data_IF_748330665882
#
_entry.id   IF_748330665882
#
_cell.length_a   1.000
_cell.length_b   1.000
_cell.length_c   1.000
_cell.angle_alpha   90.00
_cell.angle_beta   90.00
_cell.angle_gamma   90.00
#
_symmetry.space_group_name_H-M   'P 1'
#
loop_
_entity.id
_entity.type
_entity.pdbx_description
1 polymer ?
#
# COMPACT_ATOMS: atom_id res chain seq x y z
N UNK A 1 2.65 65.19 6.60
CA UNK A 1 1.71 64.73 5.91
C UNK A 1 2.66 63.43 5.14
N UNK A 2 2.77 62.12 5.05
CA UNK A 2 3.22 61.02 4.06
C UNK A 2 2.52 60.95 3.01
N UNK A 3 2.45 61.50 1.99
CA UNK A 3 1.32 60.63 0.58
C UNK A 3 2.33 59.50 0.45
N UNK A 4 1.22 58.63 0.90
CA UNK A 4 1.33 56.71 0.41
C UNK A 4 1.31 56.66 -1.02
N UNK A 5 1.99 57.03 -2.27
CA UNK A 5 0.92 56.37 -3.34
C UNK A 5 1.05 55.22 -3.41
N UNK A 6 -0.23 54.83 -3.61
CA UNK A 6 -0.60 53.35 -3.86
C UNK A 6 -0.60 53.37 -5.17
N UNK A 7 0.39 52.29 -5.14
CA UNK A 7 0.79 51.57 -6.28
C UNK A 7 -0.23 50.50 -6.84
N UNK A 8 -1.44 51.07 -7.64
CA UNK A 8 -2.36 50.51 -8.49
C UNK A 8 -1.29 49.00 -9.08
N UNK A 9 -2.00 47.51 -9.23
CA UNK A 9 -1.74 46.91 -10.20
C UNK A 9 -2.32 46.92 -11.39
N UNK A 10 -1.77 46.28 -12.56
CA UNK A 10 -1.99 46.90 -13.64
C UNK A 10 -3.41 45.63 -14.47
N UNK A 11 -4.18 46.08 -15.44
CA UNK A 11 -5.04 45.08 -15.21
C UNK A 11 -4.03 43.78 -16.84
N UNK A 12 -2.86 44.74 -17.18
CA UNK A 12 -1.84 43.54 -18.05
C UNK A 12 -1.09 43.12 -17.52
N UNK A 13 -0.84 43.30 -16.28
CA UNK A 13 0.01 42.52 -15.07
C UNK A 13 -0.84 41.37 -14.81
N UNK A 14 -1.67 41.29 -14.53
CA UNK A 14 -2.67 40.25 -14.78
C UNK A 14 -3.01 39.52 -15.84
N UNK A 15 -3.06 39.86 -16.45
CA UNK A 15 -3.12 39.11 -17.72
C UNK A 15 -2.49 38.06 -18.64
N UNK A 16 -0.55 38.84 -18.03
CA UNK A 16 0.25 38.24 -18.34
C UNK A 16 0.64 36.99 -17.57
N UNK A 17 0.20 37.32 -16.18
CA UNK A 17 -0.07 36.33 -15.08
C UNK A 17 -0.51 34.69 -15.00
N UNK A 18 -1.95 34.93 -15.75
CA UNK A 18 -2.61 34.15 -15.87
C UNK A 18 -2.30 33.49 -17.51
N UNK A 19 -1.67 34.24 -18.09
CA UNK A 19 -1.63 33.50 -19.18
C UNK A 19 -0.32 32.46 -19.12
N UNK A 20 0.87 32.76 -18.14
CA UNK A 20 1.93 32.01 -17.79
C UNK A 20 1.33 30.92 -16.59
N UNK A 21 0.56 31.10 -16.18
CA UNK A 21 0.10 30.08 -15.34
C UNK A 21 -0.69 29.10 -16.03
N UNK A 22 -1.57 29.36 -17.08
CA UNK A 22 -2.13 28.48 -18.12
C UNK A 22 -1.24 27.57 -19.06
N UNK A 23 0.21 27.73 -19.54
CA UNK A 23 0.84 27.04 -19.88
C UNK A 23 1.90 26.41 -19.25
N UNK A 24 1.73 27.00 -18.03
CA UNK A 24 2.78 25.91 -17.33
C UNK A 24 1.70 24.62 -16.66
N UNK A 25 0.35 25.38 -16.41
CA UNK A 25 -0.41 24.18 -15.75
C UNK A 25 -0.87 23.25 -17.07
N UNK A 26 -1.08 23.58 -18.43
CA UNK A 26 -1.35 23.00 -19.44
C UNK A 26 -0.24 21.39 -19.51
N UNK A 27 0.92 21.83 -19.26
CA UNK A 27 1.94 21.15 -19.68
C UNK A 27 2.16 19.88 -17.78
N UNK A 28 1.64 20.80 -17.21
CA UNK A 28 2.02 20.25 -15.71
C UNK A 28 1.16 19.03 -15.43
N UNK A 29 -0.06 19.56 -15.51
CA UNK A 29 -1.30 18.33 -15.27
C UNK A 29 -1.21 16.61 -15.74
N UNK A 30 -1.02 16.45 -17.15
CA UNK A 30 -1.08 15.44 -17.49
C UNK A 30 0.02 14.78 -16.78
N UNK A 31 0.79 15.64 -17.15
CA UNK A 31 2.46 14.38 -16.19
C UNK A 31 1.85 14.26 -14.66
N UNK A 32 1.15 15.05 -13.78
CA UNK A 32 1.45 14.38 -12.79
C UNK A 32 0.46 13.28 -12.54
N UNK A 33 -0.54 13.54 -13.43
CA UNK A 33 -1.45 12.31 -12.93
C UNK A 33 -0.99 10.69 -13.15
N UNK A 34 -0.09 10.27 -14.15
CA UNK A 34 0.80 9.61 -14.46
C UNK A 34 1.71 9.05 -13.38
N UNK A 35 2.23 10.11 -13.01
CA UNK A 35 3.16 10.09 -11.94
C UNK A 35 2.81 9.81 -10.33
N UNK A 36 1.58 10.43 -10.12
CA UNK A 36 0.72 9.39 -8.73
C UNK A 36 0.55 7.93 -8.89
N UNK A 37 0.00 7.93 -10.44
CA UNK A 37 -0.49 6.36 -10.60
C UNK A 37 0.68 5.12 -10.42
N UNK A 38 2.09 5.89 -10.95
CA UNK A 38 2.89 5.33 -10.47
C UNK A 38 3.81 5.31 -9.47
N UNK A 39 3.55 6.06 -8.53
CA UNK A 39 4.12 6.04 -7.08
C UNK A 39 3.02 5.47 -6.29
N UNK A 40 1.63 5.25 -6.60
CA UNK A 40 1.07 4.65 -5.66
C UNK A 40 1.08 3.13 -6.33
N UNK A 41 1.58 2.23 -7.20
CA UNK A 41 1.25 0.96 -7.46
C UNK A 41 3.13 0.51 -7.17
N UNK A 42 4.19 1.52 -7.22
CA UNK A 42 5.29 0.94 -6.96
C UNK A 42 5.12 1.06 -4.81
N UNK A 43 4.02 1.89 -4.52
CA UNK A 43 4.35 1.80 -3.40
C UNK A 43 3.28 0.31 -2.92
N UNK A 44 2.36 0.25 -3.36
CA UNK A 44 1.34 -1.24 -3.59
C UNK A 44 2.54 -2.44 -4.01
N UNK A 45 3.70 -2.35 -4.48
CA UNK A 45 4.65 -3.42 -5.01
C UNK A 45 5.11 -3.56 -3.87
N UNK A 46 5.70 -2.57 -3.25
CA UNK A 46 6.73 -2.45 -2.04
C UNK A 46 6.04 -3.61 -0.89
N UNK A 47 4.67 -2.42 -0.73
CA UNK A 47 4.09 -3.23 0.60
C UNK A 47 3.74 -4.95 0.43
N UNK A 48 3.14 -5.05 -0.64
CA UNK A 48 3.47 -6.72 -1.26
C UNK A 48 4.50 -7.47 -0.98
N UNK A 49 5.74 -7.41 -1.24
CA UNK A 49 6.64 -7.71 -0.98
C UNK A 49 6.97 -7.47 0.42
N UNK A 50 6.65 -6.84 1.38
CA UNK A 50 6.90 -6.81 2.90
C UNK A 50 5.78 -7.86 3.38
N UNK A 51 4.44 -7.46 3.01
CA UNK A 51 3.37 -9.38 3.17
C UNK A 51 3.98 -10.44 2.70
N UNK A 52 4.96 -10.80 1.56
CA UNK A 52 5.41 -11.96 1.43
C UNK A 52 6.49 -11.97 2.55
N UNK A 53 7.12 -11.36 2.63
CA UNK A 53 8.57 -11.66 3.45
C UNK A 53 8.06 -11.95 4.96
N UNK A 54 7.05 -10.87 5.31
CA UNK A 54 6.48 -11.23 7.10
C UNK A 54 5.53 -12.66 7.01
N UNK A 55 4.78 -12.90 5.92
CA UNK A 55 4.29 -14.08 6.12
C UNK A 55 4.76 -15.09 5.85
N UNK A 56 6.22 -15.24 5.42
CA UNK A 56 7.45 -16.45 5.32
C UNK A 56 7.94 -16.73 6.36
N UNK A 57 8.08 -15.00 6.79
CA UNK A 57 8.69 -15.32 8.67
C UNK A 57 8.09 -15.83 9.47
N UNK A 58 6.34 -15.38 9.93
CA UNK A 58 5.78 -16.61 10.48
C UNK A 58 5.12 -17.89 10.35
N UNK A 59 5.44 -17.76 8.84
CA UNK A 59 5.71 -19.43 8.19
C UNK A 59 6.67 -19.75 9.06
N UNK A 60 7.92 -19.74 9.09
CA UNK A 60 9.11 -20.20 9.34
C UNK A 60 9.34 -20.07 10.96
N UNK A 61 8.57 -19.39 11.50
CA UNK A 61 7.97 -19.27 12.76
C UNK A 61 7.33 -20.72 13.34
N UNK A 62 6.31 -20.84 12.77
CA UNK A 62 5.45 -21.92 12.69
C UNK A 62 6.18 -23.42 12.64
N UNK A 63 6.88 -23.50 11.62
CA UNK A 63 7.86 -24.87 11.31
C UNK A 63 8.48 -25.16 12.13
N UNK A 64 8.82 -24.12 12.58
CA UNK A 64 10.69 -24.23 13.62
C UNK A 64 9.68 -24.69 15.21
N UNK A 65 8.56 -24.24 15.12
CA UNK A 65 7.61 -24.86 16.92
C UNK A 65 6.97 -25.82 16.03
N UNK A 66 7.08 -26.87 15.27
CA UNK A 66 6.49 -28.10 14.86
C UNK A 66 5.26 -27.77 14.41
N UNK A 67 4.50 -26.77 13.96
CA UNK A 67 3.22 -26.50 13.74
C UNK A 67 3.47 -26.17 12.30
N UNK A 68 3.61 -26.60 11.41
CA UNK A 68 3.82 -25.83 9.63
C UNK A 68 2.41 -25.60 9.16
N UNK A 69 2.29 -23.81 8.40
CA UNK A 69 1.34 -24.05 7.94
C UNK A 69 0.97 -24.54 6.44
N UNK A 70 0.21 -25.29 5.87
CA UNK A 70 0.21 -26.00 4.88
C UNK A 70 -1.56 -25.54 4.18
N UNK A 71 -0.94 -25.38 3.18
CA UNK A 71 -2.59 -24.83 1.58
C UNK A 71 -2.87 -23.63 2.00
N UNK A 72 -2.72 -22.82 2.71
CA UNK A 72 -3.90 -21.66 3.19
C UNK A 72 -3.76 -20.38 2.86
N UNK A 73 -4.95 -20.06 2.62
CA UNK A 73 -4.92 -18.24 1.83
C UNK A 73 -5.73 -17.04 2.93
N UNK A 74 -4.91 -16.13 2.99
CA UNK A 74 -5.61 -15.00 3.10
C UNK A 74 -6.17 -14.20 2.13
N UNK A 75 -7.58 -14.23 2.51
CA UNK A 75 -8.13 -13.20 1.28
C UNK A 75 -8.28 -11.36 1.61
N UNK A 76 -8.53 -11.15 0.97
CA UNK A 76 -8.44 -9.15 1.70
C UNK A 76 -8.40 -8.90 2.92
N UNK A 77 -7.40 -8.99 3.93
CA UNK A 77 -7.58 -8.87 5.10
C UNK A 77 -6.78 -7.41 5.77
N UNK A 78 -7.13 -6.57 6.63
CA UNK A 78 -7.22 -5.64 6.69
C UNK A 78 -5.80 -5.45 8.27
N UNK A 79 -4.85 -4.79 7.09
CA UNK A 79 -3.79 -4.50 8.38
C UNK A 79 -4.06 -3.96 9.49
N UNK A 80 -4.87 -2.97 9.72
CA UNK A 80 -5.41 -2.15 10.82
C UNK A 80 -5.24 -3.17 12.18
N UNK A 81 -4.64 -2.44 12.95
CA UNK A 81 -4.33 -2.99 14.10
C UNK A 81 -3.90 -1.68 15.48
N UNK A 82 -5.20 -2.10 16.40
CA UNK A 82 -4.69 -1.12 17.88
C UNK A 82 -3.30 -1.69 18.31
N UNK A 83 -2.89 -2.88 18.10
CA UNK A 83 -1.41 -3.20 18.84
C UNK A 83 -0.27 -3.83 17.77
N UNK A 84 0.19 -2.70 17.25
CA UNK A 84 1.40 -3.28 16.05
C UNK A 84 2.23 -3.48 17.22
N UNK A 85 2.83 -4.28 17.36
CA UNK A 85 4.25 -4.84 18.70
C UNK A 85 5.18 -5.63 17.82
N UNK A 86 5.44 -4.94 15.93
CA UNK A 86 6.87 -5.65 15.25
C UNK A 86 7.27 -6.89 15.60
N UNK A 87 6.21 -7.18 16.19
CA UNK A 87 6.76 -9.31 16.35
C UNK A 87 5.65 -9.87 15.86
N UNK A 88 5.73 -11.04 15.28
CA UNK A 88 4.80 -12.08 14.53
C UNK A 88 4.17 -12.63 15.73
N UNK A 89 2.59 -13.02 15.52
CA UNK A 89 2.04 -13.57 16.62
C UNK A 89 2.77 -15.17 17.25
N UNK A 90 2.54 -15.32 18.32
CA UNK A 90 2.98 -17.03 18.76
C UNK A 90 2.24 -17.95 17.90
N UNK A 91 2.99 -18.91 17.20
CA UNK A 91 2.44 -20.08 16.32
C UNK A 91 1.16 -20.98 17.31
N UNK A 92 0.39 -21.27 16.42
CA UNK A 92 -0.81 -21.60 16.76
C UNK A 92 -0.75 -23.67 17.24
N UNK A 93 -1.00 -24.05 17.54
CA UNK A 93 -0.64 -25.98 17.19
C UNK A 93 -1.27 -26.70 16.37
N UNK A 94 -2.18 -25.63 15.88
CA UNK A 94 -2.96 -25.55 14.39
C UNK A 94 -3.05 -24.46 14.23
N UNK A 95 -2.10 -23.72 12.40
CA UNK A 95 -2.17 -22.46 12.29
C UNK A 95 -3.49 -22.38 11.42
N UNK A 96 -4.22 -21.50 11.22
CA UNK A 96 -5.18 -20.80 10.61
C UNK A 96 -4.69 -19.41 9.78
N UNK A 97 -5.54 -19.01 8.79
CA UNK A 97 -5.84 -18.05 8.31
C UNK A 97 -5.85 -16.54 9.09
N UNK A 98 -6.59 -16.98 9.97
CA UNK A 98 -6.81 -15.55 11.08
C UNK A 98 -5.31 -15.63 11.85
N UNK A 99 -4.83 -16.88 11.97
CA UNK A 99 -3.87 -16.55 13.01
C UNK A 99 -2.27 -15.62 12.07
N UNK A 100 -2.40 -16.19 10.70
CA UNK A 100 -1.28 -15.57 9.56
C UNK A 100 -1.92 -14.01 9.52
N UNK A 101 -3.43 -13.19 9.74
CA UNK A 101 -3.66 -12.43 9.33
C UNK A 101 -3.49 -11.75 10.86
N UNK A 102 -3.77 -12.04 12.38
CA UNK A 102 -2.72 -11.21 13.15
C UNK A 102 -1.62 -11.54 13.10
N UNK A 103 -0.66 -12.16 13.12
CA UNK A 103 0.58 -12.36 12.56
C UNK A 103 1.05 -10.70 12.06
N UNK A 104 0.86 -10.33 10.71
CA UNK A 104 0.82 -9.63 9.70
C UNK A 104 0.44 -8.30 10.29
N UNK A 105 -0.59 -8.34 10.46
CA UNK A 105 -1.23 -7.12 11.78
C UNK A 105 -0.40 -6.41 12.74
N UNK A 106 0.62 -7.37 13.70
CA UNK A 106 1.46 -7.33 14.76
C UNK A 106 2.86 -6.86 13.83
N UNK A 107 2.93 -7.52 12.56
CA UNK A 107 4.54 -7.25 11.88
C UNK A 107 4.20 -5.58 11.37
N UNK A 108 3.02 -5.09 10.54
CA UNK A 108 3.08 -4.14 9.65
C UNK A 108 1.95 -3.59 9.66
N UNK A 109 1.23 -3.91 10.96
CA UNK A 109 -0.13 -3.19 10.74
C UNK A 109 -0.04 -1.63 11.34
N UNK A 110 -1.10 -0.47 11.12
CA UNK A 110 -0.96 0.36 12.09
C UNK A 110 -2.38 0.71 12.47
N UNK A 111 -2.28 1.69 13.64
CA UNK A 111 -3.95 2.04 13.57
C UNK A 111 -4.38 3.36 12.76
N UNK A 112 -4.30 3.27 11.76
CA UNK A 112 -4.75 4.32 10.78
C UNK A 112 -5.53 3.58 9.42
N UNK A 113 -6.29 3.64 9.03
CA UNK A 113 -7.18 3.00 7.88
C UNK A 113 -6.19 3.20 6.73
N UNK A 114 -4.99 4.12 6.23
CA UNK A 114 -4.06 4.00 5.60
C UNK A 114 -2.80 2.51 6.08
N UNK A 115 -3.46 1.82 6.70
CA UNK A 115 -2.46 0.57 7.31
C UNK A 115 -2.41 -0.61 5.84
N UNK A 116 -3.65 -0.09 4.87
CA UNK A 116 -4.00 -0.85 3.79
C UNK A 116 -4.80 -2.37 3.99
N UNK A 117 -5.10 -2.79 3.09
CA UNK A 117 -5.13 -4.62 3.07
C UNK A 117 -4.60 -5.44 2.35
N UNK A 118 -4.43 -6.64 2.80
CA UNK A 118 -3.55 -7.56 2.47
C UNK A 118 -4.26 -9.07 1.97
N UNK A 119 -3.80 -9.17 1.03
CA UNK A 119 -3.79 -11.39 0.50
C UNK A 119 -2.77 -12.14 0.30
N UNK A 120 -2.65 -13.13 0.92
CA UNK A 120 -1.65 -13.85 0.77
C UNK A 120 -2.16 -16.13 0.44
N UNK A 121 -1.02 -16.19 -0.25
CA UNK A 121 -1.91 -17.68 -0.43
C UNK A 121 -0.42 -18.46 -0.48
N UNK A 122 -0.38 -19.37 0.84
CA UNK A 122 0.81 -20.21 1.29
C UNK A 122 0.90 -21.60 0.99
N UNK A 123 1.66 -22.19 -0.10
CA UNK A 123 1.63 -23.67 -0.68
C UNK A 123 1.35 -24.53 0.63
N UNK A 124 0.80 -25.74 0.09
CA UNK A 124 1.41 -27.36 0.90
C UNK A 124 2.78 -26.96 1.51
N UNK A 125 4.31 -26.55 0.52
CA UNK A 125 4.91 -26.31 1.55
C UNK A 125 5.78 -25.60 2.60
N UNK A 126 4.32 -24.95 2.68
CA UNK A 126 4.23 -23.90 4.25
C UNK A 126 4.62 -22.82 3.80
N UNK A 127 5.57 -22.24 2.76
CA UNK A 127 6.25 -21.18 2.00
C UNK A 127 4.81 -19.87 1.32
N UNK A 128 5.09 -19.10 1.43
CA UNK A 128 4.29 -17.90 0.58
C UNK A 128 4.23 -18.11 -0.84
N UNK A 129 3.52 -18.03 -1.77
CA UNK A 129 3.58 -18.39 -3.22
C UNK A 129 3.65 -16.97 -3.72
N UNK A 130 2.07 -15.97 -3.22
CA UNK A 130 1.93 -14.88 -3.99
C UNK A 130 1.70 -14.34 -2.53
N UNK A 131 1.60 -12.14 -2.86
CA UNK A 131 0.84 -11.56 -1.55
C UNK A 131 0.39 -10.77 -2.83
N UNK A 132 -0.77 -9.72 -2.24
CA UNK A 132 -1.40 -8.92 -2.85
C UNK A 132 -1.22 -7.59 -1.43
N UNK A 133 -1.11 -6.36 -1.73
CA UNK A 133 -1.89 -5.32 -1.12
C UNK A 133 -2.35 -3.93 -1.86
N UNK A 134 -3.46 -3.10 -1.12
CA UNK A 134 -3.87 -2.11 -1.83
C UNK A 134 -4.34 -1.36 -0.59
N UNK A 135 -4.33 -0.29 -0.81
CA UNK A 135 -4.63 0.76 0.54
C UNK A 135 -5.75 0.82 0.78
N UNK A 136 -6.81 0.54 -0.29
CA UNK A 136 -8.40 -0.15 0.50
C UNK A 136 -8.72 -1.57 -0.12
N UNK A 137 -9.95 -1.61 0.25
CA UNK A 137 -10.36 -3.07 -0.41
C UNK A 137 -10.59 -2.74 -1.85
N UNK A 138 -10.90 -1.43 -2.19
CA UNK A 138 -12.02 -1.19 -3.59
C UNK A 138 -10.57 -0.41 -4.15
N UNK A 139 -9.54 -0.33 -3.70
CA UNK A 139 -8.78 0.79 -4.40
C UNK A 139 -8.24 -0.65 -5.65
N UNK A 140 -8.11 -0.12 -6.88
CA UNK A 140 -7.42 -0.83 -7.92
C UNK A 140 -5.81 -0.63 -8.41
N UNK A 141 -5.28 0.25 -7.75
CA UNK A 141 -3.55 0.03 -7.63
C UNK A 141 -3.28 -1.39 -6.73
N UNK A 142 -3.18 -2.47 -7.17
CA UNK A 142 -2.94 -3.35 -6.29
C UNK A 142 -1.78 -3.91 -6.57
N UNK A 143 -0.75 -3.85 -5.66
CA UNK A 143 0.63 -4.26 -5.73
C UNK A 143 0.57 -5.70 -5.45
N UNK A 144 1.25 -6.52 -5.99
CA UNK A 144 1.87 -7.84 -5.72
C UNK A 144 3.73 -8.37 -6.38
N UNK A 145 3.36 -9.21 -5.58
CA UNK A 145 4.54 -10.14 -5.19
C UNK A 145 4.66 -11.34 -5.53
N UNK A 146 5.37 -12.16 -6.25
CA UNK A 146 6.56 -11.82 -6.61
C UNK A 146 6.88 -11.05 -8.03
N UNK A 147 5.94 -11.38 -8.23
CA UNK A 147 5.46 -10.44 -9.71
C UNK A 147 4.91 -9.21 -9.46
N UNK A 148 5.80 -8.07 -9.69
CA UNK A 148 5.28 -6.63 -9.29
C UNK A 148 4.19 -6.29 -10.71
N UNK A 149 3.26 -5.64 -9.98
CA UNK A 149 2.60 -5.02 -11.07
C UNK A 149 2.94 -4.21 -11.82
N UNK A 150 2.49 -3.95 -13.30
CA UNK A 150 2.86 -2.66 -13.72
C UNK A 150 1.93 -2.17 -14.43
N UNK A 151 0.63 -2.16 -14.29
CA UNK A 151 -0.24 -1.36 -14.42
C UNK A 151 -1.22 -1.48 -12.97
N UNK A 152 -2.74 -0.31 -13.23
CA UNK A 152 -3.98 -0.95 -12.54
C UNK A 152 -4.54 -2.03 -12.40
N UNK A 153 -4.96 -2.56 -11.57
CA UNK A 153 -6.16 -3.95 -11.64
C UNK A 153 -7.20 -3.85 -12.26
N UNK A 154 -7.50 -5.05 -12.91
CA UNK A 154 -8.98 -4.82 -13.80
C UNK A 154 -9.78 -4.91 -12.67
N UNK A 155 -9.51 -5.94 -11.16
CA UNK A 155 -10.59 -5.69 -10.37
C UNK A 155 -9.50 -5.34 -8.74
N UNK A 156 -10.32 -5.22 -7.78
CA UNK A 156 -9.73 -4.77 -6.67
C UNK A 156 -9.26 -6.01 -5.91
N UNK A 157 -8.21 -6.24 -4.62
CA UNK A 157 -7.66 -7.02 -4.09
C UNK A 157 -9.43 -7.99 -3.53
N UNK A 158 -9.14 -9.10 -3.53
CA UNK A 158 -9.44 -10.38 -3.11
C UNK A 158 -8.94 -11.31 -1.94
#
# INVERSE_FOLDING_TARGET
MRNSKMKGFTLIELIVVIAIIGVLAAILVPSMIGYVGDSKLSTANANAKLVYSNSATYASKCEVAGYPMTSMSVGAASLKTATATGSAATPSATPTSSDLTVALQNLMGSNSDAAGVCSVNIAATGMPTNSKWAKTASDLYVGTYPEPATEKAAAAIS
#
